data_IF_985109747989
#
_entry.id   IF_985109747989
#
_cell.length_a   1.000
_cell.length_b   1.000
_cell.length_c   1.000
_cell.angle_alpha   90.00
_cell.angle_beta   90.00
_cell.angle_gamma   90.00
#
_symmetry.space_group_name_H-M   'P 1'
#
loop_
_entity.id
_entity.type
_entity.pdbx_description
1 polymer ?
#
# COMPACT_ATOMS: atom_id res chain seq x y z
N UNK A 1 -0.07 8.22 -21.96
CA UNK A 1 0.29 8.40 -20.74
C UNK A 1 0.43 7.10 -20.18
N UNK A 2 1.48 6.39 -19.12
CA UNK A 2 1.40 5.04 -18.87
C UNK A 2 0.15 4.81 -17.81
N UNK A 3 0.21 4.17 -17.77
CA UNK A 3 -1.33 4.16 -16.49
C UNK A 3 -0.53 3.47 -15.52
N UNK A 4 -1.14 4.16 -13.81
CA UNK A 4 -0.96 4.36 -12.97
C UNK A 4 -0.08 2.33 -12.66
N UNK A 5 -0.56 1.48 -13.25
CA UNK A 5 -0.69 -0.08 -13.51
C UNK A 5 0.67 -0.23 -14.00
N UNK A 6 1.17 0.43 -15.04
CA UNK A 6 2.73 -0.20 -15.45
C UNK A 6 3.86 0.25 -14.48
N UNK A 7 3.44 1.19 -13.69
CA UNK A 7 4.62 1.97 -12.58
C UNK A 7 4.28 1.12 -11.23
N UNK A 8 3.13 0.42 -11.24
CA UNK A 8 3.37 -0.62 -9.88
C UNK A 8 4.51 -2.27 -9.71
N UNK A 9 4.84 -2.38 -11.22
CA UNK A 9 6.01 -3.01 -11.69
C UNK A 9 7.26 -2.71 -11.14
N UNK A 10 7.29 -1.44 -10.84
CA UNK A 10 8.84 -0.56 -10.09
C UNK A 10 8.98 -0.50 -9.03
N UNK A 11 7.55 -1.06 -8.45
CA UNK A 11 7.93 -1.46 -6.88
C UNK A 11 8.72 -2.39 -6.75
N UNK A 12 9.59 -2.18 -5.77
CA UNK A 12 10.76 -3.35 -5.54
C UNK A 12 9.46 -4.36 -4.71
N UNK A 13 9.80 -5.79 -4.62
CA UNK A 13 9.24 -7.00 -3.65
C UNK A 13 10.20 -6.87 -2.37
N UNK A 14 9.15 -6.26 -1.38
CA UNK A 14 9.78 -6.12 0.24
C UNK A 14 10.02 -4.68 0.36
N UNK A 15 9.96 -3.65 -0.19
CA UNK A 15 9.61 -2.48 -0.38
C UNK A 15 8.76 -2.11 0.53
N UNK A 16 8.87 -1.01 1.27
CA UNK A 16 8.12 -0.26 2.35
C UNK A 16 7.39 0.54 1.96
N UNK A 17 6.01 0.42 1.90
CA UNK A 17 4.68 1.25 1.65
C UNK A 17 4.09 1.70 2.83
N UNK A 18 3.51 3.39 2.33
CA UNK A 18 2.56 3.73 3.11
C UNK A 18 0.96 3.63 2.61
N UNK A 19 -0.04 2.71 3.99
CA UNK A 19 -0.89 2.28 3.55
C UNK A 19 -1.79 2.89 4.55
N UNK A 20 -2.50 3.84 3.74
CA UNK A 20 -3.52 4.42 4.66
C UNK A 20 -5.00 4.55 4.09
N UNK A 21 -5.59 3.85 5.54
CA UNK A 21 -6.77 3.31 5.92
C UNK A 21 -7.60 4.22 6.10
N UNK A 22 -8.52 4.32 4.88
CA UNK A 22 -10.13 5.27 4.97
C UNK A 22 -10.99 4.62 6.09
N UNK A 23 -11.24 5.45 7.21
CA UNK A 23 -12.81 5.44 7.74
C UNK A 23 -13.26 6.10 7.30
N UNK A 24 -15.08 5.93 7.70
CA UNK A 24 -16.09 7.08 7.70
C UNK A 24 -15.76 8.24 8.81
N UNK A 25 -15.14 8.19 9.34
CA UNK A 25 -14.54 9.35 10.20
C UNK A 25 -12.82 9.75 9.91
N UNK A 26 -12.25 9.05 9.93
CA UNK A 26 -10.91 9.11 9.97
C UNK A 26 -9.93 8.79 8.72
N UNK A 27 -8.56 8.92 8.60
CA UNK A 27 -7.88 7.80 8.20
C UNK A 27 -6.39 7.64 8.95
N UNK A 28 -6.27 6.01 9.30
CA UNK A 28 -5.05 5.73 9.95
C UNK A 28 -4.25 5.21 9.06
N UNK A 29 -2.75 5.99 9.01
CA UNK A 29 -1.30 5.40 8.53
C UNK A 29 -0.67 4.59 8.94
N UNK A 30 -0.10 3.53 8.17
CA UNK A 30 0.58 2.80 8.65
C UNK A 30 1.73 1.89 7.46
N UNK A 31 2.82 1.94 8.12
CA UNK A 31 4.01 1.37 7.04
C UNK A 31 3.83 -0.39 6.94
N UNK A 32 3.77 -0.69 5.96
CA UNK A 32 3.79 -2.20 5.70
C UNK A 32 4.94 -2.40 4.46
N UNK A 33 4.53 -3.66 4.20
CA UNK A 33 6.09 -4.17 2.90
C UNK A 33 4.63 -4.33 1.71
N UNK A 34 4.99 -4.39 0.85
CA UNK A 34 4.94 -5.44 -0.81
C UNK A 34 5.16 -6.18 -0.79
N UNK A 35 4.55 -7.94 -0.91
CA UNK A 35 5.04 -9.02 -0.47
C UNK A 35 4.59 -9.28 -2.16
N UNK A 36 3.80 -8.56 -3.28
CA UNK A 36 4.04 -8.69 -4.44
C UNK A 36 2.36 -8.29 -5.37
N UNK A 37 2.56 -8.72 -6.36
CA UNK A 37 1.29 -7.90 -7.53
C UNK A 37 0.80 -9.67 -8.31
N UNK A 38 -0.46 -10.12 -8.17
CA UNK A 38 -1.08 -10.58 -8.80
C UNK A 38 -2.04 -10.03 -10.22
N UNK A 39 -0.82 -9.89 -11.50
CA UNK A 39 -0.82 -9.21 -12.61
C UNK A 39 -2.62 -8.74 -12.90
N UNK A 40 -2.81 -7.23 -12.61
CA UNK A 40 -3.90 -7.12 -13.04
C UNK A 40 -5.24 -7.25 -11.91
N UNK A 41 -4.79 -8.04 -11.08
CA UNK A 41 -5.98 -8.45 -10.17
C UNK A 41 -5.82 -8.26 -8.72
N UNK A 42 -4.76 -8.07 -8.49
CA UNK A 42 -4.57 -7.69 -6.58
C UNK A 42 -3.05 -7.36 -6.61
N UNK A 43 -2.81 -6.45 -5.19
CA UNK A 43 -1.68 -6.34 -4.58
C UNK A 43 -1.69 -6.99 -3.89
N UNK A 44 -0.52 -7.41 -3.33
CA UNK A 44 -0.35 -8.11 -2.00
C UNK A 44 0.48 -7.67 -0.68
N UNK A 45 -0.05 -7.36 0.13
CA UNK A 45 0.91 -6.54 1.07
C UNK A 45 1.03 -7.33 2.45
N UNK A 46 1.98 -7.09 3.53
CA UNK A 46 1.86 -7.65 4.35
C UNK A 46 0.84 -6.72 5.44
N UNK A 47 0.51 -8.18 6.45
CA UNK A 47 -0.38 -7.77 7.42
C UNK A 47 0.57 -6.78 8.55
N UNK A 48 -0.17 -5.91 8.45
CA UNK A 48 1.10 -4.50 9.57
C UNK A 48 0.62 -5.45 10.87
N UNK A 49 2.07 -5.40 11.71
CA UNK A 49 2.13 -5.69 13.12
C UNK A 49 1.13 -5.20 14.15
N UNK A 50 1.00 -5.71 14.96
CA UNK A 50 0.00 -5.10 16.13
C UNK A 50 1.02 -3.76 16.70
N UNK A 51 2.23 -3.75 17.18
CA UNK A 51 2.72 -2.57 17.46
C UNK A 51 2.39 -1.43 16.50
N UNK A 52 2.33 -1.66 15.45
CA UNK A 52 2.19 -0.37 14.46
C UNK A 52 0.49 -0.27 14.01
N UNK A 53 -0.62 -1.12 13.69
CA UNK A 53 -2.05 -1.14 14.08
C UNK A 53 -2.17 -1.64 15.19
N UNK A 54 -2.27 -1.59 16.73
CA UNK A 54 -3.09 -1.99 17.66
C UNK A 54 -4.84 -2.39 17.02
N UNK A 55 -5.15 -3.50 17.19
CA UNK A 55 -6.54 -3.72 16.98
C UNK A 55 -6.69 -3.81 15.26
N UNK A 56 -6.08 -3.81 14.58
CA UNK A 56 -6.16 -3.96 12.85
C UNK A 56 -7.32 -4.69 12.68
N UNK A 57 -8.08 -5.59 12.89
CA UNK A 57 -9.33 -6.06 12.43
C UNK A 57 -10.25 -4.93 12.93
N UNK A 58 -10.25 -3.66 13.87
CA UNK A 58 -11.43 -2.81 13.34
C UNK A 58 -11.09 -1.87 12.06
N UNK A 59 -9.86 -1.35 11.11
CA UNK A 59 -9.70 -0.86 10.30
C UNK A 59 -9.49 -1.66 9.22
N UNK A 60 -8.67 -3.05 9.34
CA UNK A 60 -9.09 -3.59 8.06
C UNK A 60 -9.92 -4.73 7.73
N UNK A 61 -11.23 -4.20 7.32
CA UNK A 61 -11.99 -5.51 7.19
C UNK A 61 -12.16 -5.12 5.52
N UNK A 62 -12.83 -6.08 5.20
CA UNK A 62 -13.12 -6.09 3.55
C UNK A 62 -13.61 -5.14 3.36
N UNK A 63 -14.03 -4.61 2.10
CA UNK A 63 -14.49 -3.34 1.35
C UNK A 63 -13.81 -1.75 2.12
N UNK A 64 -13.21 -2.25 2.96
CA UNK A 64 -12.53 -0.97 3.47
C UNK A 64 -11.70 0.25 2.61
N UNK A 65 -11.79 1.18 2.16
CA UNK A 65 -10.69 2.13 1.20
C UNK A 65 -9.14 1.81 1.56
N UNK A 66 -8.40 1.95 1.01
CA UNK A 66 -6.83 2.00 0.96
C UNK A 66 -6.28 2.81 0.09
N UNK A 67 -5.70 3.71 0.36
CA UNK A 67 -4.50 4.31 -0.55
C UNK A 67 -3.11 3.68 -0.13
N UNK A 68 -2.53 3.42 -1.19
CA UNK A 68 -0.92 2.81 -0.85
C UNK A 68 0.10 4.06 -1.64
N UNK A 69 0.68 4.44 -0.61
CA UNK A 69 2.20 5.17 -1.58
C UNK A 69 3.37 4.31 -1.86
N UNK A 70 4.11 4.03 -2.20
CA UNK A 70 5.07 4.11 -2.46
C UNK A 70 5.72 4.37 -3.34
N UNK A 71 7.35 4.25 -2.62
CA UNK A 71 8.51 5.18 -3.50
C UNK A 71 9.32 4.38 -5.00
N UNK A 72 9.13 4.38 -5.95
CA UNK A 72 9.93 3.52 -6.97
C UNK A 72 11.19 4.41 -7.11
N UNK A 73 12.11 3.31 -6.66
CA UNK A 73 13.75 4.07 -6.56
C UNK A 73 14.34 3.96 -7.85
N UNK A 74 14.75 5.02 -8.16
CA UNK A 74 15.37 5.29 -10.11
C UNK A 74 15.46 6.56 -9.46
N UNK A 75 16.18 6.97 -11.24
CA UNK A 75 17.35 7.90 -11.22
C UNK A 75 16.07 9.39 -10.31
N UNK A 76 15.43 9.68 -10.76
CA UNK A 76 14.43 10.66 -9.97
C UNK A 76 13.42 10.82 -8.59
N UNK A 77 13.10 9.47 -8.31
CA UNK A 77 13.00 9.63 -6.83
C UNK A 77 11.38 9.41 -6.70
N UNK A 78 10.48 9.06 -7.64
CA UNK A 78 9.20 9.33 -7.81
C UNK A 78 7.96 8.56 -6.33
N UNK A 79 7.05 8.97 -6.21
CA UNK A 79 6.40 8.88 -4.96
C UNK A 79 4.69 8.59 -6.05
N UNK A 80 4.79 7.10 -5.87
CA UNK A 80 3.65 6.83 -6.67
C UNK A 80 1.89 6.55 -5.57
N UNK A 81 0.88 7.12 -5.62
CA UNK A 81 -0.03 7.10 -5.26
C UNK A 81 -1.70 6.54 -5.47
N UNK A 82 -2.29 5.23 -5.16
CA UNK A 82 -2.88 4.38 -6.21
C UNK A 82 -3.93 3.93 -4.83
#
# INVERSE_FOLDING_TARGET
>A
MPTNLEKLKHIGVGSLVDLEILTPTSSKRVKTELVGLLDKQFIILNYPNAKRLPAATDYLRDGVMVVVRALIEGSGGQVIAF
#
